data_IF_324153051614
#
_entry.id   IF_324153051614
#
_cell.length_a   1.000
_cell.length_b   1.000
_cell.length_c   1.000
_cell.angle_alpha   90.00
_cell.angle_beta   90.00
_cell.angle_gamma   90.00
#
_symmetry.space_group_name_H-M   'P 1'
#
loop_
_entity.id
_entity.type
_entity.pdbx_description
1 polymer ?
#
# COMPACT_ATOMS: atom_id res chain seq x y z
N UNK A 1 34.95 -78.90 19.27
CA UNK A 1 34.38 -78.81 20.51
C UNK A 1 33.51 -77.51 20.17
N UNK A 2 33.05 -77.13 21.76
CA UNK A 2 32.11 -76.37 22.23
C UNK A 2 32.03 -75.16 21.73
N UNK A 3 30.03 -74.59 21.59
CA UNK A 3 29.89 -73.14 21.50
C UNK A 3 30.73 -72.08 22.24
N UNK A 4 30.61 -70.85 21.68
CA UNK A 4 29.97 -69.71 22.10
C UNK A 4 29.84 -68.35 21.12
N UNK A 5 28.80 -67.68 21.83
CA UNK A 5 28.25 -66.02 21.73
C UNK A 5 28.57 -65.19 20.38
N UNK A 6 27.35 -64.28 20.35
CA UNK A 6 27.43 -63.39 20.30
C UNK A 6 28.25 -62.35 20.49
N UNK A 7 28.47 -60.85 19.80
CA UNK A 7 27.48 -60.25 18.49
C UNK A 7 28.36 -58.87 18.46
N UNK A 8 28.07 -58.36 17.16
CA UNK A 8 28.69 -56.58 17.04
C UNK A 8 29.06 -56.84 15.84
N UNK A 9 27.91 -55.85 14.96
CA UNK A 9 27.08 -54.94 15.23
C UNK A 9 27.68 -53.69 14.16
N UNK A 10 27.36 -53.54 13.31
CA UNK A 10 27.47 -52.02 12.16
C UNK A 10 25.74 -52.30 11.05
N UNK A 11 25.09 -51.48 11.41
CA UNK A 11 23.95 -50.95 11.00
C UNK A 11 24.03 -50.06 9.89
N UNK A 12 24.46 -50.33 8.08
CA UNK A 12 24.56 -49.37 7.66
C UNK A 12 22.99 -48.94 7.08
N UNK A 13 22.75 -47.55 7.40
CA UNK A 13 21.86 -47.45 7.02
C UNK A 13 21.65 -46.58 5.72
N UNK A 14 21.36 -47.27 4.86
CA UNK A 14 21.69 -46.44 3.45
C UNK A 14 20.28 -45.95 3.62
N UNK A 15 20.21 -44.09 3.22
CA UNK A 15 19.19 -43.45 3.68
C UNK A 15 18.45 -42.76 2.05
N UNK A 16 17.68 -43.75 1.00
CA UNK A 16 17.14 -43.13 0.35
C UNK A 16 16.29 -41.94 0.05
N UNK A 17 17.45 -41.23 -1.34
CA UNK A 17 16.93 -39.55 -1.10
C UNK A 17 15.98 -39.28 -2.13
N UNK A 18 14.76 -39.42 -1.47
CA UNK A 18 13.38 -38.95 -1.90
C UNK A 18 13.91 -37.43 -2.72
N UNK A 19 13.95 -37.68 -4.03
CA UNK A 19 13.87 -36.49 -4.75
C UNK A 19 12.07 -35.79 -4.67
N UNK A 20 11.88 -35.04 -4.12
CA UNK A 20 10.61 -34.58 -3.97
C UNK A 20 10.74 -33.00 -4.76
N UNK A 21 10.30 -33.06 -6.10
CA UNK A 21 10.74 -32.14 -7.12
C UNK A 21 9.08 -31.22 -6.40
N UNK A 22 9.68 -30.55 -5.69
CA UNK A 22 8.88 -28.83 -5.00
C UNK A 22 8.57 -28.57 -6.72
N UNK A 23 7.47 -28.53 -7.01
CA UNK A 23 6.58 -27.94 -7.79
C UNK A 23 6.11 -26.57 -7.43
N UNK A 24 7.06 -25.39 -7.25
CA UNK A 24 6.80 -24.17 -6.85
C UNK A 24 5.24 -24.11 -7.40
N UNK A 25 4.33 -23.45 -6.44
CA UNK A 25 3.05 -22.96 -6.57
C UNK A 25 3.57 -21.77 -7.20
N UNK A 26 3.86 -21.16 -8.58
CA UNK A 26 3.51 -20.11 -9.46
C UNK A 26 2.28 -19.57 -8.34
N UNK A 27 2.37 -18.97 -7.12
CA UNK A 27 1.56 -18.18 -6.53
C UNK A 27 1.32 -16.65 -7.51
N UNK A 28 0.35 -16.63 -7.67
CA UNK A 28 0.10 -15.36 -8.34
C UNK A 28 0.64 -13.93 -7.46
N UNK A 29 1.62 -13.46 -8.57
CA UNK A 29 2.50 -12.76 -7.90
C UNK A 29 1.12 -11.38 -8.42
N UNK A 30 0.44 -11.13 -7.33
CA UNK A 30 -0.42 -10.09 -7.34
C UNK A 30 0.16 -8.80 -7.45
N UNK A 31 0.14 -8.20 -8.95
CA UNK A 31 0.84 -7.03 -8.93
C UNK A 31 0.63 -6.03 -8.39
N UNK A 32 1.96 -5.50 -7.71
CA UNK A 32 1.59 -4.62 -6.70
C UNK A 32 0.69 -3.41 -7.39
N UNK A 33 0.08 -2.81 -6.13
CA UNK A 33 -1.21 -1.41 -7.01
C UNK A 33 0.36 0.04 -7.62
N UNK A 34 0.24 0.25 -8.75
CA UNK A 34 0.85 1.00 -8.76
C UNK A 34 0.92 2.61 -8.27
N UNK A 35 1.74 2.77 -7.78
CA UNK A 35 1.49 4.71 -6.52
C UNK A 35 1.23 5.40 -7.62
N UNK A 36 0.65 6.38 -7.50
CA UNK A 36 0.47 7.89 -7.59
C UNK A 36 0.74 8.67 -6.77
N UNK A 37 1.87 9.75 -6.60
CA UNK A 37 2.16 10.70 -5.94
C UNK A 37 1.60 11.65 -5.96
N UNK A 38 0.69 12.28 -4.86
CA UNK A 38 0.13 14.04 -4.79
C UNK A 38 1.23 14.15 -3.45
N UNK A 39 2.09 15.86 -4.30
CA UNK A 39 2.37 16.39 -3.43
C UNK A 39 1.50 17.84 -3.00
N UNK A 40 2.40 17.58 -1.73
CA UNK A 40 1.52 18.68 -0.85
C UNK A 40 2.01 19.49 -0.48
N UNK A 41 2.26 21.15 -1.13
CA UNK A 41 2.74 22.54 -0.76
C UNK A 41 2.91 23.34 0.04
N UNK A 42 3.49 23.57 1.45
CA UNK A 42 2.46 24.35 2.36
C UNK A 42 3.12 25.44 1.86
N UNK A 43 2.10 26.68 2.03
CA UNK A 43 2.10 28.35 1.74
C UNK A 43 3.10 28.68 3.03
N UNK A 44 3.85 30.11 2.32
CA UNK A 44 4.66 30.55 3.27
C UNK A 44 3.77 31.14 4.58
N UNK A 45 2.76 31.71 4.24
CA UNK A 45 2.03 32.21 5.09
C UNK A 45 1.38 30.85 5.94
N UNK A 46 1.02 30.35 6.99
CA UNK A 46 0.47 29.25 7.56
C UNK A 46 -0.97 29.35 7.53
N UNK A 47 -1.44 30.76 7.80
CA UNK A 47 -3.34 30.81 7.01
C UNK A 47 -3.31 30.49 5.44
N UNK A 48 -2.79 30.76 4.48
CA UNK A 48 -2.81 30.72 3.40
C UNK A 48 -3.10 29.27 2.86
N UNK A 49 -3.63 28.84 1.94
CA UNK A 49 -3.77 27.33 1.36
C UNK A 49 -2.33 27.04 0.93
N UNK A 50 -2.43 25.68 0.63
CA UNK A 50 -1.52 25.13 0.41
C UNK A 50 -1.26 24.77 -0.92
N UNK A 51 -0.31 24.38 -1.84
CA UNK A 51 -0.49 23.88 -3.34
C UNK A 51 -0.27 22.62 -3.20
N UNK A 52 -1.34 21.57 -4.24
CA UNK A 52 -1.46 20.45 -4.66
C UNK A 52 -1.04 19.98 -5.95
N UNK A 53 0.09 18.99 -5.87
CA UNK A 53 0.62 18.80 -7.69
C UNK A 53 0.48 16.90 -7.51
N UNK A 54 0.25 16.28 -8.27
CA UNK A 54 -1.10 16.93 -9.65
C UNK A 54 -2.62 17.41 -9.02
N UNK A 55 -3.41 18.31 -9.62
CA UNK A 55 -4.76 18.63 -9.26
C UNK A 55 -5.39 18.83 -10.62
N UNK A 56 -6.30 18.43 -11.40
CA UNK A 56 -6.55 17.23 -11.20
C UNK A 56 -6.18 15.71 -11.56
N UNK A 57 -5.58 14.92 -10.31
CA UNK A 57 -5.15 13.83 -10.40
C UNK A 57 -6.10 12.57 -11.16
N UNK A 58 -5.65 12.26 -12.05
CA UNK A 58 -6.72 10.50 -12.67
C UNK A 58 -6.25 9.69 -12.40
N UNK A 59 -7.09 8.64 -11.81
CA UNK A 59 -6.14 7.30 -11.12
C UNK A 59 -7.34 5.70 -11.83
N UNK A 60 -6.69 5.10 -12.24
CA UNK A 60 -6.94 3.54 -12.77
C UNK A 60 -7.58 2.82 -11.07
N UNK A 61 -8.20 1.56 -11.47
CA UNK A 61 -8.81 1.05 -10.39
C UNK A 61 -7.52 0.20 -9.67
N UNK A 62 -6.41 0.11 -10.46
CA UNK A 62 -5.41 -1.01 -9.96
C UNK A 62 -4.32 0.28 -9.93
N UNK A 63 -4.38 1.36 -9.06
CA UNK A 63 -3.82 2.63 -9.00
C UNK A 63 -4.13 2.72 -7.60
N UNK A 64 -2.98 3.27 -6.59
CA UNK A 64 -3.14 3.77 -5.55
C UNK A 64 -2.75 5.07 -5.62
N UNK A 65 -2.89 6.21 -4.49
CA UNK A 65 -2.72 7.34 -4.04
C UNK A 65 -1.76 7.67 -2.72
N UNK A 66 -0.56 7.97 -2.80
CA UNK A 66 0.19 8.73 -1.56
C UNK A 66 0.47 9.77 -1.53
N UNK A 67 -0.19 10.54 -0.46
CA UNK A 67 0.02 12.22 -0.21
C UNK A 67 1.00 12.22 0.53
N UNK A 68 2.03 13.13 0.17
CA UNK A 68 3.64 13.50 0.29
C UNK A 68 3.22 14.92 0.91
N UNK A 69 4.32 15.17 1.95
CA UNK A 69 4.53 16.75 2.34
C UNK A 69 5.59 17.39 1.53
N UNK A 70 6.35 18.40 1.00
CA UNK A 70 7.72 18.75 0.16
C UNK A 70 8.70 18.84 1.70
N UNK A 71 8.00 19.22 2.73
CA UNK A 71 9.20 19.44 4.19
C UNK A 71 8.97 18.70 4.49
N UNK A 72 8.27 17.62 4.29
CA UNK A 72 7.50 16.57 5.55
C UNK A 72 6.96 17.15 6.59
N UNK A 73 6.14 18.05 6.44
CA UNK A 73 5.22 18.62 7.22
C UNK A 73 4.08 17.95 7.68
N UNK A 74 3.37 18.07 8.79
CA UNK A 74 1.48 17.30 8.90
C UNK A 74 0.59 17.75 8.08
N UNK A 75 -0.29 17.16 8.03
CA UNK A 75 -1.15 17.63 6.76
C UNK A 75 -2.07 16.28 7.21
N UNK A 76 -3.65 17.41 6.72
CA UNK A 76 -4.57 16.10 6.61
C UNK A 76 -5.46 16.16 5.59
N UNK A 77 -5.80 15.29 4.95
CA UNK A 77 -6.42 15.14 3.71
C UNK A 77 -8.24 14.39 3.96
N UNK A 78 -9.07 14.89 3.74
CA UNK A 78 -10.36 14.35 3.97
C UNK A 78 -11.16 13.96 2.53
N UNK A 79 -12.22 13.33 2.65
CA UNK A 79 -13.04 13.00 1.98
C UNK A 79 -14.60 13.59 2.27
N UNK A 80 -15.23 14.92 2.00
CA UNK A 80 -16.05 15.42 2.82
C UNK A 80 -17.09 14.75 2.58
N UNK A 81 -17.64 14.43 1.25
CA UNK A 81 -18.83 13.68 0.47
C UNK A 81 -19.09 12.19 1.45
N UNK A 82 -20.64 12.39 2.59
CA UNK A 82 -20.77 11.25 3.66
C UNK A 82 -20.72 10.06 2.23
N UNK A 83 -22.05 10.25 1.51
CA UNK A 83 -22.29 9.06 0.70
C UNK A 83 -21.63 8.71 -0.32
N UNK A 84 -20.19 9.61 -0.10
CA UNK A 84 -19.61 8.99 -2.05
C UNK A 84 -18.21 8.92 -1.51
N UNK A 85 -17.22 8.18 -1.45
CA UNK A 85 -15.66 8.47 -0.95
C UNK A 85 -15.21 7.42 -2.46
N UNK A 86 -14.18 7.33 -2.74
CA UNK A 86 -13.39 6.78 -3.86
C UNK A 86 -12.45 5.38 -3.17
N UNK A 87 -11.94 5.82 -1.80
CA UNK A 87 -10.73 4.68 -1.34
C UNK A 87 -12.03 4.06 -0.08
N UNK A 88 -11.38 2.67 0.66
CA UNK A 88 -11.84 2.37 1.93
C UNK A 88 -11.55 3.70 2.88
N UNK A 89 -10.53 4.34 3.15
CA UNK A 89 -10.22 5.83 3.97
C UNK A 89 -11.15 6.93 3.93
N UNK A 90 -11.37 7.70 4.44
CA UNK A 90 -11.78 9.13 4.49
C UNK A 90 -10.62 9.80 4.92
N UNK A 91 -10.15 9.76 5.21
CA UNK A 91 -9.18 10.30 6.34
C UNK A 91 -7.04 9.99 6.20
N UNK A 92 -6.94 10.62 5.39
CA UNK A 92 -5.01 10.42 5.02
C UNK A 92 -4.44 11.45 6.16
N UNK A 93 -3.21 10.94 6.49
CA UNK A 93 -2.37 11.96 6.99
C UNK A 93 -0.93 11.45 6.97
N UNK A 94 0.18 12.04 7.29
CA UNK A 94 1.45 11.63 7.35
C UNK A 94 2.14 10.44 8.02
N UNK A 95 1.16 10.07 8.83
CA UNK A 95 1.21 8.19 9.46
C UNK A 95 0.09 7.35 8.39
N UNK A 96 -0.92 7.72 7.74
CA UNK A 96 -1.33 7.00 6.65
C UNK A 96 -1.75 7.75 5.42
N UNK A 97 -0.36 7.64 4.90
CA UNK A 97 -0.39 8.53 3.51
C UNK A 97 -0.92 7.52 2.16
N UNK A 98 -1.26 6.47 2.34
CA UNK A 98 -1.41 5.42 1.22
C UNK A 98 -3.40 5.11 1.13
N UNK A 99 -3.88 5.36 0.26
CA UNK A 99 -5.31 5.42 0.08
C UNK A 99 -5.39 3.81 -0.32
N UNK A 100 -4.76 3.23 -0.56
CA UNK A 100 -5.04 2.01 -1.25
C UNK A 100 -5.78 1.66 -2.87
N UNK A 101 -6.05 1.23 -2.98
CA UNK A 101 -6.71 0.97 -4.57
C UNK A 101 -8.31 1.62 -4.63
N UNK A 102 -8.84 2.50 -5.43
CA UNK A 102 -10.26 2.65 -5.29
C UNK A 102 -11.76 1.41 -4.86
N UNK A 103 -12.23 1.82 -4.04
CA UNK A 103 -13.35 1.19 -4.12
C UNK A 103 -14.78 1.62 -4.13
N UNK A 104 -14.70 2.82 -4.51
CA UNK A 104 -15.97 3.61 -4.93
C UNK A 104 -16.27 3.47 -6.36
N UNK A 105 -17.36 4.06 -6.65
CA UNK A 105 -17.69 4.07 -8.11
C UNK A 105 -16.55 4.96 -9.12
N UNK A 106 -17.16 5.11 -10.58
CA UNK A 106 -16.00 6.28 -11.23
C UNK A 106 -17.10 7.36 -11.14
N UNK A 107 -15.59 8.12 -11.37
CA UNK A 107 -16.30 10.07 -11.41
C UNK A 107 -15.11 10.43 -10.61
N UNK A 108 -16.09 11.81 -10.05
CA UNK A 108 -14.73 12.96 -9.45
C UNK A 108 -14.88 12.93 -8.41
N UNK A 109 -14.01 13.13 -7.61
CA UNK A 109 -14.57 12.93 -5.64
C UNK A 109 -13.62 14.38 -5.27
N UNK A 110 -14.01 14.93 -4.40
CA UNK A 110 -13.62 16.00 -3.88
C UNK A 110 -13.14 15.99 -2.74
N UNK A 111 -12.16 16.12 -1.92
CA UNK A 111 -11.44 16.49 -0.90
C UNK A 111 -10.77 17.90 -0.64
N UNK A 112 -10.62 17.66 1.05
CA UNK A 112 -10.02 18.77 1.49
C UNK A 112 -8.65 19.12 1.90
N UNK A 113 -7.59 19.83 1.55
CA UNK A 113 -6.05 19.08 2.03
C UNK A 113 -6.04 20.68 2.85
N UNK A 114 -5.91 20.05 4.31
CA UNK A 114 -4.95 21.26 5.45
C UNK A 114 -4.07 20.69 6.02
N UNK A 115 -3.10 22.16 6.06
CA UNK A 115 -1.78 21.98 6.06
C UNK A 115 -1.70 23.62 7.32
N UNK A 116 -1.36 23.35 8.60
CA UNK A 116 -1.48 24.49 9.54
C UNK A 116 -2.93 24.70 9.79
N UNK A 117 -3.43 26.31 9.44
CA UNK A 117 -4.49 26.78 8.90
C UNK A 117 -5.10 27.13 7.79
N UNK A 118 -3.93 27.07 6.95
CA UNK A 118 -4.53 26.61 5.52
C UNK A 118 -5.28 25.40 5.04
N UNK A 119 -6.31 25.75 3.84
CA UNK A 119 -6.94 24.65 3.20
C UNK A 119 -7.35 24.92 1.50
N UNK A 120 -7.06 23.67 0.76
CA UNK A 120 -7.52 23.85 -0.51
C UNK A 120 -8.23 22.57 -0.62
N UNK A 121 -9.38 22.82 -1.47
CA UNK A 121 -10.19 21.92 -2.22
C UNK A 121 -10.25 21.07 -3.40
N UNK A 122 -8.97 20.48 -3.38
CA UNK A 122 -8.68 19.82 -5.04
C UNK A 122 -9.76 18.19 -5.43
N UNK A 123 -9.18 18.01 -6.44
CA UNK A 123 -10.01 16.83 -6.96
C UNK A 123 -9.39 15.43 -7.39
N UNK A 124 -10.05 14.35 -7.13
CA UNK A 124 -9.45 12.94 -7.67
C UNK A 124 -10.75 12.48 -8.79
N UNK A 125 -9.81 12.25 -9.94
CA UNK A 125 -11.19 11.46 -11.22
C UNK A 125 -10.64 9.73 -11.10
N UNK A 126 -11.93 9.13 -10.67
CA UNK A 126 -11.54 7.68 -10.86
C UNK A 126 -12.05 7.07 -12.31
N UNK A 127 -11.45 6.98 -13.62
CA UNK A 127 -11.59 6.34 -14.16
C UNK A 127 -11.83 4.82 -14.45
#
# INVERSE_FOLDING_TARGET
>A
MKKLKMIGGVVVVLSAVAVLYMVRPMGAQQAEPETITITITPNADPAGPPSISPDPVSISRNQEVEWTCSNGCDFTVVFTQKTRKPFKGRIFNKANSKSGVPTGPHGKYKYSVIVGEGSVDPQIIVR
#
